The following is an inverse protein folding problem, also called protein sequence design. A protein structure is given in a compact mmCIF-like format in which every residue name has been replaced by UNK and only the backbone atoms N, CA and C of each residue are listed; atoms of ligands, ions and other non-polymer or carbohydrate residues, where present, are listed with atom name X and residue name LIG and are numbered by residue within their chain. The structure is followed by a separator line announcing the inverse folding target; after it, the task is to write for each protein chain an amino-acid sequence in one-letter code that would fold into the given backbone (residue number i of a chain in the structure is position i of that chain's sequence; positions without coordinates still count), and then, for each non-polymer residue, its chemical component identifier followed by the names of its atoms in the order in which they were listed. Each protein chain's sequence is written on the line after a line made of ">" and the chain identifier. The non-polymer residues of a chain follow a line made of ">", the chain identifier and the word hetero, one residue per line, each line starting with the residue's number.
data_IF_275094729073
#
_entry.id   IF_275094729073
#
_cell.length_a   1.000
_cell.length_b   1.000
_cell.length_c   1.000
_cell.angle_alpha   90.00
_cell.angle_beta   90.00
_cell.angle_gamma   90.00
#
_symmetry.space_group_name_H-M   'P 1'
#
loop_
_entity.id
_entity.type
_entity.pdbx_description
1 polymer ?
#
# COMPACT_ATOMS: atom_id res chain seq x y z
N UNK A 1 3.51 -25.96 -9.65
CA UNK A 1 2.69 -24.47 -10.14
C UNK A 1 2.99 -23.28 -8.25
N UNK A 2 4.42 -22.46 -8.63
CA UNK A 2 3.46 -21.63 -7.43
C UNK A 2 2.85 -20.45 -8.28
N UNK A 3 1.80 -19.42 -7.49
CA UNK A 3 1.29 -18.68 -7.86
C UNK A 3 2.09 -17.78 -7.31
N UNK A 4 1.66 -16.60 -8.14
CA UNK A 4 2.28 -15.22 -7.60
C UNK A 4 1.26 -13.78 -6.91
N UNK A 5 1.23 -12.87 -6.32
CA UNK A 5 0.66 -11.84 -5.88
C UNK A 5 1.06 -10.85 -6.49
N UNK A 6 0.33 -9.87 -6.76
CA UNK A 6 0.75 -8.72 -7.09
C UNK A 6 -0.07 -7.42 -5.84
N UNK A 7 1.04 -6.90 -5.09
CA UNK A 7 0.58 -5.91 -4.50
C UNK A 7 0.67 -4.38 -4.56
N UNK A 8 -0.24 -3.59 -5.41
CA UNK A 8 0.29 -2.09 -5.39
C UNK A 8 -0.49 -1.09 -4.47
N UNK A 9 0.51 -0.22 -4.09
CA UNK A 9 0.54 1.19 -3.20
C UNK A 9 0.47 2.16 -3.95
N UNK A 10 0.10 3.17 -4.96
CA UNK A 10 -0.19 3.79 -5.62
C UNK A 10 -0.33 5.10 -4.60
N UNK A 11 0.85 5.56 -5.08
CA UNK A 11 1.27 6.93 -4.17
C UNK A 11 1.95 7.94 -5.24
N UNK A 12 0.86 8.82 -6.09
CA UNK A 12 1.68 9.97 -6.55
C UNK A 12 2.26 11.03 -5.57
N UNK A 13 3.97 11.08 -5.52
CA UNK A 13 4.78 12.40 -4.94
C UNK A 13 4.93 13.14 -5.98
N UNK A 14 4.37 13.96 -6.31
CA UNK A 14 5.06 15.49 -7.09
C UNK A 14 5.30 16.30 -5.48
N UNK A 15 6.76 16.63 -5.42
CA UNK A 15 7.47 17.64 -4.98
C UNK A 15 7.21 18.12 -3.42
N UNK A 16 8.67 18.17 -3.01
CA UNK A 16 9.04 18.44 -1.76
C UNK A 16 8.39 19.72 -1.03
N UNK A 17 7.17 19.42 0.11
CA UNK A 17 7.19 21.17 0.24
C UNK A 17 7.25 20.24 1.69
N UNK A 18 7.72 21.73 2.89
CA UNK A 18 8.04 21.55 4.60
C UNK A 18 6.26 21.37 4.94
N UNK A 19 6.04 20.59 5.57
CA UNK A 19 4.93 20.52 6.29
C UNK A 19 3.89 21.76 6.75
N UNK A 20 2.73 22.25 6.33
CA UNK A 20 2.00 22.86 6.90
C UNK A 20 0.98 21.68 7.61
N UNK A 21 0.79 21.81 8.59
CA UNK A 21 0.00 20.61 9.58
C UNK A 21 -1.36 20.50 9.62
N UNK A 22 -2.00 20.21 7.92
CA UNK A 22 -3.43 20.49 7.89
C UNK A 22 -3.47 19.35 6.46
N UNK A 23 -3.02 18.92 5.66
CA UNK A 23 -2.74 18.01 4.38
C UNK A 23 -2.79 16.72 4.80
N UNK A 24 -3.51 16.40 4.43
CA UNK A 24 -3.73 14.49 4.32
C UNK A 24 -4.21 14.19 2.92
N UNK A 25 -3.03 12.75 2.54
CA UNK A 25 -2.90 12.33 1.66
C UNK A 25 -3.72 10.85 1.62
N UNK A 26 -4.55 10.35 0.40
CA UNK A 26 -4.59 8.96 0.62
C UNK A 26 -4.16 7.87 -0.12
N UNK A 27 -3.67 6.95 0.38
CA UNK A 27 -2.77 5.68 0.42
C UNK A 27 -4.22 4.78 -0.08
N UNK A 28 -3.99 4.58 -1.48
CA UNK A 28 -4.83 3.48 -1.88
C UNK A 28 -4.34 2.51 -2.08
N UNK A 29 -4.33 1.02 -1.16
CA UNK A 29 -4.41 -0.35 -1.28
C UNK A 29 -4.90 -1.60 -1.80
N UNK A 30 -4.56 -2.50 -2.33
CA UNK A 30 -5.01 -3.43 -3.41
C UNK A 30 -4.36 -4.99 -3.51
N UNK A 31 -4.65 -5.69 -3.36
CA UNK A 31 -4.50 -7.30 -3.07
C UNK A 31 -4.84 -7.79 -4.34
N UNK A 32 -4.12 -8.50 -5.15
CA UNK A 32 -4.47 -9.88 -6.79
C UNK A 32 -4.93 -10.69 -5.39
N UNK A 33 -5.59 -11.74 -6.38
CA UNK A 33 -6.25 -13.31 -5.59
C UNK A 33 -5.35 -14.08 -4.84
N UNK A 34 -5.41 -14.40 -3.63
CA UNK A 34 -4.03 -15.38 -2.82
C UNK A 34 -3.57 -14.96 -2.25
N UNK A 35 -3.82 -13.48 -1.33
CA UNK A 35 -3.32 -12.81 -0.24
C UNK A 35 -4.44 -11.67 0.23
N UNK A 36 -4.10 -11.05 1.14
CA UNK A 36 -4.44 -9.76 1.60
C UNK A 36 -3.32 -8.90 2.00
N UNK A 37 -3.89 -7.17 1.83
CA UNK A 37 -2.97 -6.13 2.61
C UNK A 37 -4.07 -5.85 3.33
N UNK A 38 -3.19 -5.06 4.59
CA UNK A 38 -3.90 -4.45 5.93
C UNK A 38 -3.05 -2.99 6.19
N UNK A 39 -3.59 -2.06 6.41
CA UNK A 39 -4.94 -1.64 6.26
C UNK A 39 -5.08 -1.86 4.74
N UNK A 40 -6.61 -2.13 4.43
CA UNK A 40 -7.42 -2.35 3.18
C UNK A 40 -7.53 -1.03 2.16
N UNK A 41 -8.11 -0.83 0.94
CA UNK A 41 -8.60 0.06 0.52
C UNK A 41 -7.96 1.59 0.71
N UNK A 42 -8.43 2.71 0.71
CA UNK A 42 -8.02 3.73 1.11
C UNK A 42 -7.96 4.45 2.48
N UNK A 43 -6.80 5.07 2.49
CA UNK A 43 -5.89 5.15 3.81
C UNK A 43 -5.59 6.66 3.79
N UNK A 44 -6.22 7.29 4.81
CA UNK A 44 -6.37 8.68 4.76
C UNK A 44 -4.56 8.89 5.97
N UNK A 45 -3.41 9.42 5.25
CA UNK A 45 -2.07 9.42 5.88
C UNK A 45 -2.28 11.35 6.34
N UNK A 46 -1.56 11.72 7.46
CA UNK A 46 -1.28 12.96 7.22
C UNK A 46 -0.28 13.58 7.10
N UNK A 47 0.28 14.42 6.08
CA UNK A 47 1.48 14.95 5.35
C UNK A 47 2.97 14.90 6.67
N UNK A 48 3.76 13.89 6.05
CA UNK A 48 4.67 13.63 6.77
C UNK A 48 4.36 12.47 7.67
N UNK A 49 3.63 12.38 7.98
CA UNK A 49 3.57 11.14 8.98
C UNK A 49 3.51 9.72 8.16
N UNK A 50 4.06 8.54 8.76
CA UNK A 50 4.20 7.09 8.36
C UNK A 50 3.26 6.50 8.33
N UNK A 51 2.95 5.30 7.61
CA UNK A 51 1.75 4.46 7.30
C UNK A 51 2.51 3.06 7.09
N UNK A 52 1.89 2.30 8.05
CA UNK A 52 2.64 0.74 7.74
C UNK A 52 1.30 -0.26 6.90
N UNK A 53 1.92 -1.54 6.13
CA UNK A 53 1.52 -1.85 5.31
C UNK A 53 1.62 -3.41 5.81
N UNK A 54 0.85 -4.20 6.35
CA UNK A 54 1.39 -5.51 6.45
C UNK A 54 0.61 -6.48 5.12
N UNK A 55 1.42 -7.03 4.37
CA UNK A 55 1.35 -8.06 3.49
C UNK A 55 1.43 -9.64 3.63
N UNK A 56 0.03 -10.22 3.85
CA UNK A 56 -0.06 -11.47 4.00
C UNK A 56 -0.46 -12.40 2.95
N UNK A 57 0.54 -13.42 2.01
CA UNK A 57 0.38 -14.49 1.13
C UNK A 57 -0.63 -15.71 1.99
N UNK A 58 -1.54 -16.20 0.86
CA UNK A 58 -2.24 -17.78 1.07
C UNK A 58 -1.12 -18.67 1.14
N UNK A 59 -1.45 -20.03 1.77
CA UNK A 59 -0.65 -21.24 1.35
C UNK A 59 -0.74 -20.82 -0.38
N UNK A 60 0.97 -21.33 -0.46
CA UNK A 60 0.74 -21.12 -2.03
C UNK A 60 0.99 -20.66 -2.70
N UNK A 61 1.27 -19.45 -2.18
CA UNK A 61 1.46 -18.34 -2.81
C UNK A 61 2.57 -17.43 -2.59
N UNK A 62 2.99 -16.62 -3.32
CA UNK A 62 4.61 -15.85 -2.49
C UNK A 62 4.54 -14.14 -3.29
N UNK A 63 4.85 -13.35 -2.69
CA UNK A 63 4.91 -11.72 -3.21
C UNK A 63 5.28 -11.95 -4.41
N UNK A 64 4.69 -11.49 -5.78
CA UNK A 64 5.43 -10.93 -6.82
C UNK A 64 6.64 -9.95 -6.86
N UNK A 65 5.93 -8.71 -6.15
CA UNK A 65 5.87 -7.80 -6.86
C UNK A 65 5.39 -6.62 -5.82
N UNK A 66 5.92 -5.58 -5.20
CA UNK A 66 5.29 -4.44 -4.52
C UNK A 66 5.69 -3.13 -5.20
N UNK A 67 4.24 -2.93 -5.84
CA UNK A 67 4.38 -1.29 -6.43
C UNK A 67 3.99 0.02 -5.82
#
# INVERSE_FOLDING_TARGET
>A
MHKSIFFNLLFFLVLFFSASHGYSYTITSSAGPGGAISPFGDVPVAAGADQTFTIMPDLGYEIADVA
#
